data_IF_970779005010
#
_entry.id   IF_970779005010
#
_cell.length_a   1.000
_cell.length_b   1.000
_cell.length_c   1.000
_cell.angle_alpha   90.00
_cell.angle_beta   90.00
_cell.angle_gamma   90.00
#
_symmetry.space_group_name_H-M   'P 1'
#
loop_
_entity.id
_entity.type
_entity.pdbx_description
1 polymer ?
#
# COMPACT_ATOMS: atom_id res chain seq x y z
N UNK A 1 62.14 -5.83 8.08
CA UNK A 1 60.59 -4.60 7.23
C UNK A 1 59.65 -6.13 6.28
N UNK A 2 58.74 -6.48 7.68
CA UNK A 2 58.00 -7.13 7.33
C UNK A 2 57.09 -6.72 6.21
N UNK A 3 56.49 -7.28 5.08
CA UNK A 3 55.79 -6.73 4.07
C UNK A 3 54.09 -7.29 4.32
N UNK A 4 53.43 -6.44 4.80
CA UNK A 4 51.96 -6.75 5.07
C UNK A 4 51.10 -6.90 3.54
N UNK A 5 51.26 -8.11 3.53
CA UNK A 5 50.13 -8.58 1.95
C UNK A 5 48.81 -7.60 2.22
N UNK A 6 48.68 -6.60 1.99
CA UNK A 6 47.23 -6.48 1.62
C UNK A 6 46.07 -7.52 1.33
N UNK A 7 44.87 -7.69 2.28
CA UNK A 7 43.93 -8.65 2.09
C UNK A 7 43.29 -8.02 0.61
N UNK A 8 42.95 -8.36 -0.45
CA UNK A 8 42.15 -8.20 -1.66
C UNK A 8 41.13 -7.85 -1.37
N UNK A 9 40.40 -7.00 -1.22
CA UNK A 9 38.81 -7.28 -1.73
C UNK A 9 37.98 -8.02 -1.24
N UNK A 10 37.11 -8.45 -1.11
CA UNK A 10 36.52 -10.15 -1.03
C UNK A 10 35.49 -10.01 -2.61
N UNK A 11 36.13 -10.64 -3.16
CA UNK A 11 35.36 -11.32 -4.42
C UNK A 11 33.49 -10.85 -4.58
N UNK A 12 33.10 -10.50 -5.66
CA UNK A 12 31.97 -9.92 -5.56
C UNK A 12 31.40 -11.45 -5.25
N UNK A 13 30.35 -11.67 -4.57
CA UNK A 13 29.58 -12.71 -4.40
C UNK A 13 28.58 -13.02 -5.54
N UNK A 14 29.08 -14.58 -6.46
CA UNK A 14 28.30 -15.13 -7.75
C UNK A 14 26.96 -14.76 -7.71
N UNK A 15 26.64 -13.75 -8.64
CA UNK A 15 25.28 -13.91 -9.06
C UNK A 15 24.63 -14.78 -9.34
N UNK A 16 23.91 -15.88 -8.21
CA UNK A 16 23.19 -17.03 -8.74
C UNK A 16 21.86 -15.79 -9.44
N UNK A 17 21.53 -16.50 -10.54
CA UNK A 17 20.44 -15.86 -10.97
C UNK A 17 19.04 -16.18 -10.38
N UNK A 18 18.56 -15.72 -9.44
CA UNK A 18 16.62 -16.35 -8.69
C UNK A 18 16.14 -16.96 -9.42
N UNK A 19 16.11 -16.93 -10.61
CA UNK A 19 15.43 -17.91 -11.90
C UNK A 19 15.92 -18.63 -13.02
N UNK A 20 15.95 -19.54 -12.72
CA UNK A 20 16.71 -20.44 -14.45
C UNK A 20 15.59 -20.96 -15.14
N UNK A 21 15.64 -20.54 -16.41
CA UNK A 21 14.78 -20.79 -17.48
C UNK A 21 14.04 -22.92 -17.92
N UNK A 22 13.44 -23.42 -17.59
CA UNK A 22 13.04 -24.64 -18.19
C UNK A 22 13.84 -24.70 -19.59
N UNK A 23 13.66 -23.91 -20.41
CA UNK A 23 13.79 -23.80 -21.45
C UNK A 23 14.88 -22.83 -22.03
N UNK A 24 16.08 -23.22 -22.75
CA UNK A 24 16.79 -22.12 -23.27
C UNK A 24 15.92 -21.41 -24.23
N UNK A 25 16.60 -20.02 -23.44
CA UNK A 25 15.74 -18.68 -24.20
C UNK A 25 16.74 -17.96 -24.92
N UNK A 26 16.86 -17.19 -26.23
CA UNK A 26 17.47 -16.62 -26.83
C UNK A 26 17.69 -15.17 -26.38
N UNK A 27 18.40 -14.52 -26.95
CA UNK A 27 18.58 -13.33 -26.41
C UNK A 27 17.57 -12.69 -27.00
N UNK A 28 16.70 -11.61 -26.31
CA UNK A 28 15.50 -11.29 -27.03
C UNK A 28 14.34 -11.98 -27.02
N UNK A 29 14.47 -13.06 -26.44
CA UNK A 29 13.07 -14.46 -26.34
C UNK A 29 12.57 -13.99 -25.28
N UNK A 30 11.39 -14.47 -24.99
CA UNK A 30 10.08 -14.58 -24.18
C UNK A 30 10.05 -15.88 -23.43
N UNK A 31 9.48 -15.44 -21.54
CA UNK A 31 9.36 -16.62 -20.69
C UNK A 31 8.29 -16.21 -20.61
N UNK A 32 7.55 -17.21 -20.76
CA UNK A 32 5.72 -17.49 -21.14
C UNK A 32 5.71 -18.42 -19.88
N UNK A 33 4.97 -17.96 -18.64
CA UNK A 33 4.38 -18.66 -17.24
C UNK A 33 2.73 -19.25 -17.50
N UNK A 34 2.09 -19.91 -17.38
CA UNK A 34 0.94 -20.08 -17.49
C UNK A 34 -0.08 -19.96 -15.90
N UNK A 35 1.05 -19.90 -14.97
CA UNK A 35 0.82 -20.06 -13.30
C UNK A 35 0.19 -18.54 -13.29
N UNK A 36 -0.54 -18.13 -11.74
CA UNK A 36 -0.63 -16.63 -12.02
C UNK A 36 0.61 -16.56 -10.92
N UNK A 37 0.93 -14.81 -10.98
CA UNK A 37 2.02 -14.63 -9.84
C UNK A 37 1.06 -13.98 -8.61
N UNK A 38 1.15 -14.49 -7.59
CA UNK A 38 0.53 -14.10 -6.44
C UNK A 38 1.37 -12.99 -6.35
N UNK A 39 0.59 -11.72 -4.99
CA UNK A 39 1.22 -10.82 -4.72
C UNK A 39 0.79 -10.06 -3.78
N UNK A 40 1.65 -9.83 -2.53
CA UNK A 40 0.66 -9.17 -1.50
C UNK A 40 0.82 -10.14 0.13
N UNK A 41 1.31 -11.33 -0.52
CA UNK A 41 0.68 -12.50 0.22
C UNK A 41 1.41 -12.15 2.25
N UNK A 42 0.70 -12.94 2.75
CA UNK A 42 0.73 -13.09 4.26
C UNK A 42 0.58 -11.50 4.90
N UNK A 43 0.24 -10.75 4.17
CA UNK A 43 0.01 -9.03 5.01
C UNK A 43 -1.71 -9.10 5.42
N UNK A 44 -1.97 -7.69 6.38
CA UNK A 44 -3.31 -7.75 6.31
C UNK A 44 -3.88 -6.82 5.18
N UNK A 45 -5.22 -7.19 4.93
CA UNK A 45 -5.89 -6.83 4.05
C UNK A 45 -7.58 -6.07 4.47
N UNK A 46 -7.82 -4.92 3.78
CA UNK A 46 -9.07 -4.55 4.43
C UNK A 46 -10.03 -4.18 2.56
N UNK A 47 -11.23 -4.80 3.01
CA UNK A 47 -12.20 -4.34 2.05
C UNK A 47 -12.59 -2.69 1.81
N UNK A 48 -12.81 -1.88 1.28
CA UNK A 48 -13.54 -0.24 1.29
C UNK A 48 -14.41 -0.28 0.48
N UNK A 49 -15.55 0.34 0.76
CA UNK A 49 -16.00 1.04 -0.15
C UNK A 49 -15.58 2.94 -0.19
N UNK A 50 -15.12 3.06 -1.52
CA UNK A 50 -14.88 4.44 -1.46
C UNK A 50 -15.90 5.18 -2.83
N UNK A 51 -16.13 6.47 -1.97
CA UNK A 51 -17.01 7.08 -2.57
C UNK A 51 -16.01 8.17 -3.16
N UNK A 52 -16.16 8.99 -4.73
CA UNK A 52 -15.63 10.62 -4.73
C UNK A 52 -17.14 11.17 -4.37
N UNK A 53 -16.43 12.54 -3.60
CA UNK A 53 -17.23 13.39 -3.45
C UNK A 53 -17.47 14.59 -4.18
N UNK A 54 -16.20 14.53 -4.84
CA UNK A 54 -15.63 15.90 -5.77
C UNK A 54 -16.23 15.79 -7.09
N UNK A 55 -15.91 16.85 -7.75
CA UNK A 55 -16.38 17.41 -9.10
C UNK A 55 -15.71 16.68 -9.89
N UNK A 56 -14.09 16.67 -8.88
CA UNK A 56 -13.55 16.21 -10.40
C UNK A 56 -13.04 14.58 -10.28
N UNK A 57 -12.48 14.02 -11.61
CA UNK A 57 -11.77 12.50 -11.08
C UNK A 57 -10.32 12.61 -10.25
N UNK A 58 -10.47 11.41 -9.66
CA UNK A 58 -9.33 11.15 -8.62
C UNK A 58 -8.30 9.80 -8.74
N UNK A 59 -7.64 9.66 -9.08
CA UNK A 59 -6.36 8.58 -9.20
C UNK A 59 -5.43 8.37 -8.35
N UNK A 60 -5.69 7.00 -7.65
CA UNK A 60 -4.96 6.56 -6.66
C UNK A 60 -4.33 5.49 -7.19
N UNK A 61 -2.46 6.00 -6.84
CA UNK A 61 -1.79 4.76 -7.49
C UNK A 61 -1.20 3.68 -6.10
N UNK A 62 -0.78 2.49 -6.93
CA UNK A 62 -0.83 1.00 -5.89
C UNK A 62 -0.26 1.36 -4.28
N UNK A 63 0.99 2.51 -4.41
CA UNK A 63 2.25 2.34 -3.07
C UNK A 63 1.43 3.92 -2.28
N UNK A 64 0.38 4.67 -3.30
CA UNK A 64 0.17 5.63 -2.21
C UNK A 64 -0.56 5.33 -0.50
N UNK A 65 -0.04 6.01 0.47
CA UNK A 65 -0.74 6.32 2.01
C UNK A 65 -1.99 6.44 1.86
N UNK A 66 -3.19 5.22 1.45
CA UNK A 66 -4.55 4.73 1.42
C UNK A 66 -5.31 6.01 1.91
N UNK A 67 -5.01 6.00 3.74
CA UNK A 67 -5.56 7.22 4.57
C UNK A 67 -5.06 8.13 4.03
N UNK A 68 -3.98 8.87 3.72
CA UNK A 68 -3.62 10.31 3.18
C UNK A 68 -4.20 10.68 1.70
N UNK A 69 -4.98 9.84 1.33
CA UNK A 69 -5.57 10.05 -0.34
C UNK A 69 -6.38 11.52 -0.17
N UNK A 70 -6.75 12.04 -1.33
CA UNK A 70 -7.94 13.22 -1.39
C UNK A 70 -8.61 13.34 -0.91
N UNK A 71 -9.17 14.57 0.17
CA UNK A 71 -10.13 14.79 1.48
C UNK A 71 -11.51 14.67 0.30
N UNK A 72 -11.53 14.63 -0.50
CA UNK A 72 -12.78 14.29 -1.48
C UNK A 72 -13.66 12.86 -1.63
N UNK A 73 -12.32 12.12 -1.46
CA UNK A 73 -12.92 10.44 -1.47
C UNK A 73 -13.37 10.18 0.49
N UNK A 74 -14.30 9.95 -0.14
CA UNK A 74 -15.47 9.37 1.17
C UNK A 74 -15.44 7.97 1.74
N UNK A 75 -14.70 7.35 2.25
CA UNK A 75 -14.49 5.81 2.97
C UNK A 75 -14.16 5.99 4.59
N UNK A 76 -13.81 4.55 4.62
CA UNK A 76 -13.28 4.49 6.58
C UNK A 76 -11.85 4.73 6.44
N UNK A 77 -11.59 5.59 7.06
CA UNK A 77 -9.83 6.20 6.73
C UNK A 77 -9.20 5.38 8.37
N UNK A 78 -9.87 4.89 9.13
CA UNK A 78 -9.26 4.30 10.21
C UNK A 78 -9.03 2.84 9.77
N UNK A 79 -9.45 1.88 8.90
CA UNK A 79 -9.23 1.19 8.59
C UNK A 79 -8.20 1.13 7.44
N UNK A 80 -8.01 1.82 6.54
CA UNK A 80 -6.66 2.10 5.74
C UNK A 80 -5.65 2.63 6.74
N UNK A 81 -5.40 3.15 7.58
CA UNK A 81 -3.83 3.56 8.66
C UNK A 81 -3.17 2.18 7.88
N UNK A 82 -2.06 2.90 7.41
CA UNK A 82 -0.82 2.20 7.12
C UNK A 82 -0.78 1.00 5.99
N UNK A 83 -2.17 1.55 5.07
CA UNK A 83 -2.35 0.66 3.95
C UNK A 83 -1.83 1.15 2.53
N UNK A 84 -1.83 0.47 1.73
CA UNK A 84 -2.11 0.89 0.35
C UNK A 84 -3.03 -0.19 -0.56
N UNK A 85 -3.23 0.58 -1.75
CA UNK A 85 -4.03 -0.31 -2.67
C UNK A 85 -3.59 -1.84 -2.90
N UNK A 86 -4.41 -2.88 -2.31
CA UNK A 86 -3.72 -4.38 -2.85
C UNK A 86 -4.13 -4.32 -4.50
N UNK A 87 -3.20 -3.54 -5.31
CA UNK A 87 -3.51 -3.76 -6.96
C UNK A 87 -1.92 -3.74 -7.41
N UNK A 88 -1.54 -4.54 -8.89
CA UNK A 88 -0.76 -4.71 -9.15
C UNK A 88 0.25 -3.22 -9.14
N UNK A 89 1.73 -3.31 -8.56
CA UNK A 89 2.97 -2.71 -8.98
C UNK A 89 2.62 -1.45 -9.93
N UNK A 90 2.73 0.25 -9.84
CA UNK A 90 2.72 1.20 -10.77
C UNK A 90 1.18 1.11 -11.13
N UNK A 91 0.25 0.64 -10.87
CA UNK A 91 -0.59 0.66 -11.47
C UNK A 91 -1.11 1.43 -10.32
N UNK A 92 -3.09 2.18 -11.29
CA UNK A 92 -3.90 2.60 -10.36
C UNK A 92 -5.45 2.65 -10.64
N UNK A 93 -6.12 3.01 -9.23
CA UNK A 93 -7.28 2.97 -9.40
C UNK A 93 -8.38 4.62 -9.65
N UNK A 94 -8.87 4.76 -10.77
CA UNK A 94 -9.70 5.62 -10.81
C UNK A 94 -11.22 5.87 -10.61
N UNK A 95 -11.14 6.93 -9.68
CA UNK A 95 -12.53 7.59 -9.67
C UNK A 95 -13.57 8.60 -10.67
N UNK A 96 -14.44 8.17 -10.80
CA UNK A 96 -15.13 9.54 -11.72
C UNK A 96 -15.66 10.46 -10.35
N UNK A 97 -16.25 11.49 -10.60
CA UNK A 97 -16.96 12.42 -9.84
C UNK A 97 -18.58 11.57 -9.48
N UNK A 98 -18.65 11.61 -8.07
CA UNK A 98 -19.96 10.36 -7.80
C UNK A 98 -19.84 9.14 -7.73
N UNK A 99 -18.53 8.14 -8.39
CA UNK A 99 -18.74 6.94 -8.41
C UNK A 99 -18.20 6.68 -7.43
N UNK A 100 -18.82 5.54 -7.10
CA UNK A 100 -18.44 4.64 -6.15
C UNK A 100 -17.84 3.03 -6.18
N UNK A 101 -16.60 2.45 -5.61
CA UNK A 101 -16.39 1.62 -5.63
C UNK A 101 -15.64 0.68 -4.68
N UNK A 102 -15.92 -0.86 -4.63
CA UNK A 102 -14.85 -1.39 -4.07
C UNK A 102 -13.66 -1.51 -3.64
N UNK A 103 -12.82 -0.98 -3.02
CA UNK A 103 -11.46 -1.27 -3.59
C UNK A 103 -10.72 -2.66 -1.85
N UNK A 104 -9.77 -2.81 -2.46
CA UNK A 104 -8.75 -3.76 -1.02
C UNK A 104 -7.55 -2.71 -1.02
N UNK A 105 -7.38 -2.90 0.16
CA UNK A 105 -5.94 -2.48 0.71
C UNK A 105 -5.41 -3.29 1.35
N UNK A 106 -3.91 -3.20 1.59
CA UNK A 106 -2.91 -4.16 1.91
C UNK A 106 -1.78 -3.01 3.08
N UNK A 107 -1.77 -3.43 3.81
CA UNK A 107 -0.84 -3.19 4.95
C UNK A 107 0.80 -2.87 4.61
N UNK A 108 1.26 -1.83 4.67
CA UNK A 108 2.69 -1.98 4.07
C UNK A 108 3.56 -2.64 4.87
N UNK A 109 4.70 -3.19 4.24
CA UNK A 109 5.96 -4.01 5.03
C UNK A 109 6.77 -3.36 5.41
N UNK A 110 7.88 -3.85 5.83
CA UNK A 110 9.52 -3.35 5.93
C UNK A 110 8.85 -2.57 7.48
N UNK A 111 9.67 -1.30 7.68
CA UNK A 111 9.74 -0.81 8.86
C UNK A 111 8.39 0.29 8.70
N UNK A 112 7.05 0.20 7.96
CA UNK A 112 6.09 0.38 8.36
C UNK A 112 6.23 2.04 8.37
N UNK A 113 7.28 2.98 8.03
CA UNK A 113 7.34 4.58 8.43
C UNK A 113 6.95 5.27 7.06
N UNK A 114 6.10 6.20 7.12
CA UNK A 114 5.06 7.06 6.52
C UNK A 114 5.33 8.24 6.39
N UNK A 115 6.11 8.73 5.37
CA UNK A 115 6.82 10.04 5.82
C UNK A 115 6.30 11.07 3.93
N UNK A 116 5.47 11.80 3.82
CA UNK A 116 5.17 12.71 3.09
C UNK A 116 3.56 12.63 3.08
N UNK A 117 3.43 12.26 1.59
CA UNK A 117 1.96 12.32 0.85
C UNK A 117 0.99 14.06 1.42
N UNK A 118 -0.02 13.57 2.97
CA UNK A 118 -0.78 15.33 2.71
C UNK A 118 -0.08 15.41 4.64
N UNK A 119 0.92 14.93 4.69
CA UNK A 119 1.87 14.97 5.93
C UNK A 119 0.92 15.31 6.99
N UNK A 120 -0.37 13.94 7.06
CA UNK A 120 -0.96 13.81 8.32
C UNK A 120 -0.45 12.41 9.16
N UNK A 121 0.31 12.01 8.84
CA UNK A 121 1.15 10.78 9.87
C UNK A 121 2.63 11.06 10.05
N UNK A 122 3.29 11.41 9.11
CA UNK A 122 4.93 11.67 9.50
C UNK A 122 5.20 10.69 10.35
N UNK A 123 5.43 9.56 10.09
CA UNK A 123 5.79 8.35 11.29
C UNK A 123 5.80 7.36 11.12
N UNK A 124 5.57 6.40 12.23
CA UNK A 124 5.05 4.89 12.50
C UNK A 124 3.86 4.61 12.16
N UNK A 125 3.33 3.33 11.30
CA UNK A 125 1.88 2.75 11.05
C UNK A 125 1.48 1.50 10.82
N UNK A 126 2.54 0.78 11.66
CA UNK A 126 2.99 -0.71 12.00
C UNK A 126 1.57 -1.00 12.74
N UNK A 127 1.45 -2.31 12.90
CA UNK A 127 0.60 -3.29 13.97
C UNK A 127 2.02 -3.28 14.67
N UNK A 128 1.62 -2.82 15.91
CA UNK A 128 3.01 -3.43 16.84
C UNK A 128 2.97 -4.35 17.68
N UNK A 129 3.65 -5.16 17.93
CA UNK A 129 3.84 -5.33 19.63
C UNK A 129 4.53 -4.40 20.72
N UNK A 130 4.07 -3.65 21.00
CA UNK A 130 4.43 -2.66 22.65
C UNK A 130 5.66 -1.54 22.11
N UNK A 131 6.04 -0.75 22.13
CA UNK A 131 5.20 0.05 23.21
C UNK A 131 3.63 0.97 22.97
N UNK A 132 3.05 0.87 24.05
CA UNK A 132 1.64 0.87 24.21
C UNK A 132 1.10 2.39 24.06
N UNK A 133 1.87 3.16 23.28
CA UNK A 133 1.50 4.81 23.23
C UNK A 133 1.61 5.33 21.65
N UNK A 134 0.61 5.22 20.79
CA UNK A 134 0.56 5.24 19.64
C UNK A 134 0.17 7.02 19.32
N UNK A 135 0.38 7.91 19.39
CA UNK A 135 0.12 9.64 19.30
C UNK A 135 0.08 10.07 18.16
N UNK A 136 0.65 8.99 17.16
CA UNK A 136 0.69 9.36 15.39
C UNK A 136 -0.54 9.07 14.95
N UNK A 137 -1.65 7.58 15.18
CA UNK A 137 -2.77 7.51 14.76
C UNK A 137 -4.05 8.40 15.07
N UNK A 138 -3.59 8.26 16.57
CA UNK A 138 -4.75 9.91 16.95
C UNK A 138 -4.69 10.95 16.12
N UNK A 139 -2.82 11.84 16.02
CA UNK A 139 -2.90 12.69 15.97
C UNK A 139 -3.23 12.83 14.52
N UNK A 140 -3.03 11.88 13.68
CA UNK A 140 -3.21 11.55 11.81
C UNK A 140 -5.17 11.57 11.98
N UNK A 141 -5.30 10.98 12.91
CA UNK A 141 -7.43 10.93 12.79
C UNK A 141 -7.79 12.19 13.42
N UNK A 142 -6.61 13.13 13.88
CA UNK A 142 -7.51 14.72 14.63
C UNK A 142 -7.14 15.44 13.13
N UNK A 143 -5.99 15.57 12.54
CA UNK A 143 -5.61 15.81 11.24
C UNK A 143 -6.68 15.77 10.25
N UNK A 144 -6.92 13.85 9.88
CA UNK A 144 -8.15 14.15 9.21
C UNK A 144 -9.60 14.85 9.37
N UNK A 145 -9.81 14.75 11.11
CA UNK A 145 -11.38 15.85 11.08
C UNK A 145 -10.97 17.50 10.53
N UNK A 146 -9.70 17.48 11.34
CA UNK A 146 -9.41 19.10 11.26
C UNK A 146 -9.14 19.97 10.13
N UNK A 147 -8.47 19.03 9.33
CA UNK A 147 -7.97 19.56 7.83
C UNK A 147 -9.32 19.22 6.63
N UNK A 148 -10.40 18.55 7.37
CA UNK A 148 -11.43 18.17 6.14
C UNK A 148 -11.70 17.45 5.56
N UNK A 149 -10.94 16.09 5.70
CA UNK A 149 -11.08 15.26 5.21
C UNK A 149 -12.02 14.24 5.06
N UNK A 150 -12.82 13.26 4.12
CA UNK A 150 -14.23 12.89 3.96
C UNK A 150 -13.80 11.67 4.78
N UNK A 151 -14.60 11.30 5.99
CA UNK A 151 -14.67 9.77 6.59
C UNK A 151 -15.96 9.39 6.88
N UNK A 152 -16.47 7.61 6.30
CA UNK A 152 -17.72 7.10 6.84
C UNK A 152 -17.23 6.57 8.44
N UNK A 153 -18.09 6.87 9.54
CA UNK A 153 -18.16 5.68 10.37
C UNK A 153 -17.47 4.31 10.48
N UNK A 154 -17.31 3.48 11.25
CA UNK A 154 -17.20 1.81 11.33
C UNK A 154 -18.49 1.22 10.62
N UNK A 155 -19.39 2.06 12.09
CA UNK A 155 -20.60 1.35 11.51
C UNK A 155 -21.28 1.38 10.16
N UNK A 156 -21.69 2.48 9.51
CA UNK A 156 -21.98 2.79 8.01
C UNK A 156 -21.52 2.14 7.07
N UNK A 157 -19.69 1.95 7.27
CA UNK A 157 -18.86 1.34 6.54
C UNK A 157 -19.33 -0.19 6.37
N UNK A 158 -19.51 -0.86 7.15
CA UNK A 158 -20.07 -2.09 7.15
C UNK A 158 -21.08 -2.41 7.17
N UNK A 159 -22.00 -1.76 7.15
CA UNK A 159 -23.42 -1.46 6.68
C UNK A 159 -23.42 -1.40 4.96
N UNK A 160 -22.34 -0.31 5.10
CA UNK A 160 -22.17 -0.61 3.03
C UNK A 160 -21.72 -1.48 2.39
N UNK A 161 -20.84 -2.48 3.23
CA UNK A 161 -20.35 -3.80 2.88
C UNK A 161 -21.37 -4.37 2.93
N UNK A 162 -22.26 -4.68 3.59
CA UNK A 162 -23.49 -5.75 3.19
C UNK A 162 -24.37 -5.20 2.64
N UNK A 163 -24.63 -4.24 2.05
CA UNK A 163 -25.79 -3.79 1.18
C UNK A 163 -25.20 -4.01 -0.54
N UNK A 164 -24.05 -4.25 -0.69
CA UNK A 164 -23.67 -4.58 -2.23
C UNK A 164 -24.47 -6.34 -2.52
N UNK A 165 -24.98 -6.68 -3.52
CA UNK A 165 -24.74 -7.64 -3.72
C UNK A 165 -24.01 -8.16 -4.01
N UNK A 166 -23.36 -9.64 -3.21
CA UNK A 166 -22.99 -10.64 -3.78
C UNK A 166 -22.67 -11.10 -5.36
N UNK A 167 -22.10 -10.59 -5.98
CA UNK A 167 -21.71 -10.91 -7.05
C UNK A 167 -21.14 -12.56 -6.84
#
# INVERSE_FOLDING_TARGET
MEDKKQKGAPAPKEITPGFTPKQYVPVGGEILSTDPIVYNEGRYTAKLIVRNTGDRPIQVGSHFHFFEVNRYLEFDRAAAFGCHLNIPATTAIRFEPGDEKEVEVVAYSGKQYVIGFNGLVQGYTGSEDAPTYYPRRMQATENVRRLGFKVIDETTAEANLKKQPKK
#
